data_IF_286692557453
#
_entry.id   IF_286692557453
#
_cell.length_a   1.000
_cell.length_b   1.000
_cell.length_c   1.000
_cell.angle_alpha   90.00
_cell.angle_beta   90.00
_cell.angle_gamma   90.00
#
_symmetry.space_group_name_H-M   'P 1'
#
loop_
_entity.id
_entity.type
_entity.pdbx_description
1 polymer ?
#
# COMPACT_ATOMS: atom_id res chain seq x y z
N UNK A 1 -20.65 31.50 -38.62
CA UNK A 1 -21.62 31.49 -37.36
C UNK A 1 -22.48 30.59 -37.41
N UNK A 2 -22.35 29.61 -36.72
CA UNK A 2 -22.80 27.77 -36.84
C UNK A 2 -22.99 27.99 -35.07
N UNK A 3 -23.90 27.83 -34.61
CA UNK A 3 -23.70 27.60 -33.05
C UNK A 3 -23.80 26.13 -33.37
N UNK A 4 -22.87 25.38 -32.57
CA UNK A 4 -23.07 23.95 -32.12
C UNK A 4 -23.83 24.01 -30.55
N UNK A 5 -24.72 23.20 -30.48
CA UNK A 5 -25.86 23.24 -29.35
C UNK A 5 -25.11 22.39 -27.94
N UNK A 6 -24.67 22.61 -26.99
CA UNK A 6 -24.81 21.63 -25.76
C UNK A 6 -25.70 20.77 -26.04
N UNK A 7 -25.37 19.19 -26.43
CA UNK A 7 -26.35 18.60 -26.11
C UNK A 7 -26.34 18.22 -24.30
N UNK A 8 -26.90 18.72 -23.70
CA UNK A 8 -27.81 18.31 -22.81
C UNK A 8 -27.74 17.13 -22.26
N UNK A 9 -27.13 16.31 -22.53
CA UNK A 9 -27.08 14.62 -22.30
C UNK A 9 -27.26 14.45 -20.53
N UNK A 10 -28.58 14.17 -19.96
CA UNK A 10 -28.87 13.88 -18.89
C UNK A 10 -28.01 13.39 -17.61
N UNK A 11 -27.92 14.46 -16.87
CA UNK A 11 -26.61 14.22 -15.71
C UNK A 11 -27.50 12.84 -15.15
N UNK A 12 -27.07 11.93 -13.98
CA UNK A 12 -27.49 10.52 -13.75
C UNK A 12 -28.43 11.09 -12.65
N UNK A 13 -29.39 9.77 -12.89
CA UNK A 13 -31.15 9.62 -12.74
C UNK A 13 -30.69 10.14 -11.16
N UNK A 14 -31.87 11.10 -10.64
CA UNK A 14 -31.92 11.39 -9.68
C UNK A 14 -32.42 9.97 -8.71
N UNK A 15 -31.47 9.79 -7.63
CA UNK A 15 -31.84 8.95 -6.57
C UNK A 15 -31.50 10.72 -5.60
N UNK A 16 -32.60 10.89 -4.70
CA UNK A 16 -32.37 11.80 -3.75
C UNK A 16 -31.14 12.16 -2.72
N UNK A 17 -30.18 11.60 -3.19
CA UNK A 17 -28.89 11.21 -2.43
C UNK A 17 -27.37 12.08 -2.87
N UNK A 18 -27.64 12.88 -3.47
CA UNK A 18 -26.17 13.93 -3.58
C UNK A 18 -26.38 14.97 -3.55
N UNK A 19 -26.21 15.16 -1.60
CA UNK A 19 -26.14 16.66 -1.77
C UNK A 19 -24.82 17.15 -1.73
N UNK A 20 -23.54 16.50 -2.67
CA UNK A 20 -22.40 17.06 -3.19
C UNK A 20 -22.65 17.72 -4.26
N UNK A 21 -23.45 17.19 -5.55
CA UNK A 21 -23.06 17.52 -6.66
C UNK A 21 -24.18 18.61 -7.14
N UNK A 22 -25.10 18.59 -5.85
CA UNK A 22 -26.18 19.97 -5.80
C UNK A 22 -25.70 21.32 -5.26
N UNK A 23 -24.51 20.74 -4.62
CA UNK A 23 -23.51 22.09 -3.70
C UNK A 23 -22.37 22.74 -4.99
N UNK A 24 -21.51 21.62 -5.06
CA UNK A 24 -20.36 21.78 -6.09
C UNK A 24 -20.46 22.76 -6.78
N UNK A 25 -21.43 22.51 -7.71
CA UNK A 25 -21.85 23.43 -8.73
C UNK A 25 -21.89 24.56 -8.73
N UNK A 26 -23.03 25.23 -7.66
CA UNK A 26 -23.73 26.13 -7.07
C UNK A 26 -21.57 27.34 -6.95
N UNK A 27 -21.03 26.22 -5.92
CA UNK A 27 -20.07 26.74 -5.38
C UNK A 27 -18.63 26.64 -6.47
N UNK A 28 -18.80 26.16 -7.37
CA UNK A 28 -17.98 26.69 -8.54
C UNK A 28 -18.39 27.76 -9.49
N UNK A 29 -19.58 28.09 -9.22
CA UNK A 29 -20.02 29.20 -10.30
C UNK A 29 -20.07 30.17 -9.84
N UNK A 30 -20.01 30.38 -8.26
CA UNK A 30 -19.42 31.06 -7.29
C UNK A 30 -17.98 31.83 -7.66
N UNK A 31 -17.49 30.54 -7.71
CA UNK A 31 -15.75 30.77 -7.69
C UNK A 31 -15.58 31.54 -9.16
N UNK A 32 -16.09 31.06 -10.12
CA UNK A 32 -16.12 31.53 -11.62
C UNK A 32 -16.27 32.96 -11.58
N UNK A 33 -17.52 33.61 -11.14
CA UNK A 33 -17.88 34.64 -10.94
C UNK A 33 -17.15 35.79 -10.71
N UNK A 34 -16.04 35.37 -9.60
CA UNK A 34 -15.33 36.14 -8.82
C UNK A 34 -13.88 35.91 -9.56
N UNK A 35 -13.75 35.47 -11.31
CA UNK A 35 -12.45 36.13 -11.60
C UNK A 35 -11.73 34.78 -11.67
N UNK A 36 -11.91 33.53 -10.51
CA UNK A 36 -11.02 32.16 -10.17
C UNK A 36 -11.32 31.18 -11.42
N UNK A 37 -11.78 30.97 -12.70
CA UNK A 37 -12.39 30.28 -13.38
C UNK A 37 -12.90 29.33 -12.90
N UNK A 38 -13.05 27.87 -13.14
CA UNK A 38 -13.29 26.89 -12.92
C UNK A 38 -12.62 25.84 -11.72
N UNK A 39 -11.37 26.64 -11.55
CA UNK A 39 -10.38 26.03 -10.30
C UNK A 39 -11.41 25.31 -8.97
N UNK A 40 -11.10 24.06 -8.94
CA UNK A 40 -11.18 24.37 -7.21
C UNK A 40 -10.21 24.21 -6.65
N UNK A 41 -10.40 25.41 -5.45
CA UNK A 41 -9.77 25.64 -4.68
C UNK A 41 -10.16 25.13 -3.47
N UNK A 42 -9.43 25.83 -2.75
CA UNK A 42 -10.07 25.45 -1.05
C UNK A 42 -11.10 25.91 -0.36
N UNK A 43 -11.18 26.74 -0.97
CA UNK A 43 -12.65 27.71 -0.82
C UNK A 43 -13.93 26.87 -1.11
N UNK A 44 -13.95 26.63 -2.26
CA UNK A 44 -14.88 25.77 -3.12
C UNK A 44 -14.93 24.48 -2.27
N UNK A 45 -14.06 23.51 -1.59
CA UNK A 45 -14.35 22.73 -0.73
C UNK A 45 -14.34 23.10 0.51
N UNK A 46 -14.27 24.00 0.91
CA UNK A 46 -15.00 24.65 2.09
C UNK A 46 -16.75 24.79 2.12
N UNK A 47 -17.46 25.45 0.90
CA UNK A 47 -18.60 25.64 0.61
C UNK A 47 -19.75 24.74 0.36
N UNK A 48 -18.77 23.27 -0.28
CA UNK A 48 -19.35 22.33 -0.75
C UNK A 48 -19.39 21.48 0.83
N UNK A 49 -18.45 21.61 1.28
CA UNK A 49 -18.55 20.26 3.00
C UNK A 49 -19.08 21.43 3.97
N UNK A 50 -19.25 22.83 4.03
CA UNK A 50 -20.27 23.18 4.93
C UNK A 50 -21.62 22.75 5.17
N UNK A 51 -21.96 22.50 6.73
CA UNK A 51 -23.42 21.71 7.14
C UNK A 51 -23.08 20.78 6.49
N UNK A 52 -22.78 20.07 5.82
CA UNK A 52 -22.65 18.19 5.39
C UNK A 52 -22.05 17.69 7.02
N UNK A 53 -22.69 16.71 7.64
CA UNK A 53 -22.24 15.85 8.69
C UNK A 53 -21.02 15.51 9.03
N UNK A 54 -20.40 15.29 9.69
CA UNK A 54 -18.55 14.95 10.10
C UNK A 54 -18.18 13.72 9.27
N UNK A 55 -19.32 12.68 9.15
CA UNK A 55 -19.14 10.99 8.59
C UNK A 55 -19.59 11.11 7.87
N UNK A 56 -20.38 12.11 6.57
CA UNK A 56 -20.47 12.55 5.35
C UNK A 56 -19.84 11.63 3.88
N UNK A 57 -18.16 11.47 3.97
CA UNK A 57 -17.42 11.11 3.13
C UNK A 57 -16.95 9.72 3.87
N UNK A 58 -17.35 9.18 4.60
CA UNK A 58 -16.93 7.71 5.89
C UNK A 58 -17.41 6.65 4.82
N UNK A 59 -18.60 6.38 3.89
CA UNK A 59 -18.97 5.80 3.55
C UNK A 59 -18.15 5.79 1.53
N UNK A 60 -17.47 5.13 1.25
CA UNK A 60 -17.04 4.35 -0.12
C UNK A 60 -17.89 5.33 -1.28
N UNK A 61 -19.39 4.82 -1.11
CA UNK A 61 -20.07 5.35 -2.43
C UNK A 61 -20.36 6.82 -2.62
N UNK A 62 -20.36 8.02 -1.31
CA UNK A 62 -20.08 9.27 -1.25
C UNK A 62 -18.67 9.48 -1.85
N UNK A 63 -17.32 8.84 -1.73
CA UNK A 63 -16.41 9.08 -1.62
C UNK A 63 -15.64 9.21 -3.41
N UNK A 64 -16.40 7.79 -3.94
CA UNK A 64 -16.38 7.52 -5.36
C UNK A 64 -17.63 8.79 -6.05
N UNK A 65 -18.53 8.99 -5.54
CA UNK A 65 -19.33 9.83 -6.10
C UNK A 65 -18.49 11.42 -6.47
N UNK A 66 -17.68 11.90 -5.40
CA UNK A 66 -17.10 13.00 -5.18
C UNK A 66 -16.52 12.93 -5.99
N UNK A 67 -15.63 12.33 -5.45
CA UNK A 67 -14.12 11.76 -6.65
C UNK A 67 -14.68 11.88 -8.26
N UNK A 68 -15.54 11.08 -8.42
CA UNK A 68 -16.11 11.29 -10.06
C UNK A 68 -16.40 12.34 -10.63
N UNK A 69 -16.90 13.20 -9.39
CA UNK A 69 -17.55 14.78 -9.65
C UNK A 69 -16.13 15.67 -9.78
N UNK A 70 -15.39 15.60 -9.06
CA UNK A 70 -14.23 16.19 -9.12
C UNK A 70 -12.88 15.78 -10.47
N UNK A 71 -13.12 14.66 -10.78
CA UNK A 71 -12.35 14.13 -11.90
C UNK A 71 -12.72 14.57 -13.02
N UNK A 72 -14.54 14.89 -13.31
CA UNK A 72 -14.76 14.99 -14.86
C UNK A 72 -14.48 16.47 -14.68
N UNK A 73 -14.32 17.41 -13.60
CA UNK A 73 -14.06 19.24 -13.74
C UNK A 73 -12.98 19.18 -13.58
N UNK A 74 -11.67 18.55 -13.26
CA UNK A 74 -10.04 18.10 -13.75
C UNK A 74 -9.89 17.93 -15.07
N UNK A 75 -10.76 17.00 -15.77
CA UNK A 75 -10.36 16.95 -17.66
C UNK A 75 -11.89 17.90 -17.98
N UNK A 76 -12.35 19.15 -17.53
CA UNK A 76 -12.99 19.84 -18.60
C UNK A 76 -11.72 21.00 -18.82
N UNK A 77 -10.45 21.25 -17.92
CA UNK A 77 -9.56 22.12 -17.44
C UNK A 77 -8.78 22.47 -19.27
N UNK A 78 -8.45 23.48 -19.40
CA UNK A 78 -7.44 23.21 -20.38
C UNK A 78 -6.12 22.75 -19.67
N UNK A 79 -5.68 22.46 -18.93
CA UNK A 79 -4.49 21.48 -18.03
C UNK A 79 -5.06 20.58 -17.38
N UNK A 80 -5.45 19.64 -17.47
CA UNK A 80 -6.14 18.92 -16.73
C UNK A 80 -4.98 18.30 -15.63
N UNK A 81 -3.51 17.94 -15.75
CA UNK A 81 -2.36 17.75 -15.43
C UNK A 81 -2.16 18.81 -14.00
N UNK A 82 -2.37 19.84 -14.48
CA UNK A 82 -2.13 21.11 -13.66
C UNK A 82 -3.20 21.30 -12.56
N UNK A 83 -4.41 21.31 -13.36
CA UNK A 83 -6.15 21.44 -12.58
C UNK A 83 -6.02 20.37 -11.59
N UNK A 84 -4.85 19.07 -11.67
CA UNK A 84 -5.20 17.66 -11.43
C UNK A 84 -4.38 18.12 -9.60
N UNK A 85 -3.34 18.78 -9.49
CA UNK A 85 -2.36 19.40 -8.99
C UNK A 85 -2.91 20.29 -7.80
N UNK A 86 -3.77 21.21 -8.61
CA UNK A 86 -4.26 22.49 -7.87
C UNK A 86 -5.26 21.88 -7.07
N UNK A 87 -6.16 20.55 -7.20
CA UNK A 87 -6.76 20.14 -6.53
C UNK A 87 -6.38 19.49 -5.41
N UNK A 88 -5.53 18.44 -5.78
CA UNK A 88 -4.91 18.50 -4.62
C UNK A 88 -4.16 19.05 -3.51
N UNK A 89 -3.77 20.04 -3.94
CA UNK A 89 -3.45 21.49 -2.91
C UNK A 89 -4.69 21.68 -2.11
N UNK A 90 -5.34 22.42 -3.13
CA UNK A 90 -6.28 22.37 -2.30
C UNK A 90 -7.37 21.96 -1.27
N UNK A 91 -7.09 20.59 -1.47
CA UNK A 91 -7.73 19.82 -0.32
C UNK A 91 -6.63 19.59 0.95
N UNK A 92 -5.42 19.95 0.52
CA UNK A 92 -4.04 19.74 1.55
C UNK A 92 -4.50 20.99 2.41
N UNK A 93 -4.49 22.06 1.74
CA UNK A 93 -5.16 23.47 2.20
C UNK A 93 -5.84 23.56 2.94
N UNK A 94 -6.57 22.79 2.48
CA UNK A 94 -8.25 22.96 3.04
C UNK A 94 -8.71 22.34 4.85
N UNK A 95 -7.37 20.69 4.78
CA UNK A 95 -7.14 19.83 5.75
C UNK A 95 -6.27 20.92 6.72
N UNK A 96 -5.56 21.46 6.10
CA UNK A 96 -4.70 22.46 7.32
C UNK A 96 -5.15 23.58 7.77
N UNK A 97 -6.24 23.89 7.21
CA UNK A 97 -7.04 25.00 7.87
C UNK A 97 -7.92 24.77 8.76
N UNK A 98 -8.41 23.20 8.33
CA UNK A 98 -9.19 23.00 9.79
C UNK A 98 -8.44 22.00 10.47
N UNK A 99 -6.92 22.05 10.64
CA UNK A 99 -6.02 21.23 11.25
C UNK A 99 -6.05 22.52 12.42
N UNK A 100 -5.59 23.90 11.80
CA UNK A 100 -5.15 24.61 12.75
C UNK A 100 -6.58 25.36 13.41
N UNK A 101 -7.86 25.68 13.10
CA UNK A 101 -9.13 25.75 13.59
C UNK A 101 -9.24 24.74 15.12
N UNK A 102 -8.51 23.39 14.93
CA UNK A 102 -8.85 22.58 15.92
C UNK A 102 -7.74 22.50 16.99
N UNK A 103 -7.17 23.69 16.84
CA UNK A 103 -5.16 23.43 17.80
C UNK A 103 -4.48 22.82 17.30
N UNK A 104 -4.47 22.36 16.24
CA UNK A 104 -3.40 20.97 15.15
C UNK A 104 -4.18 19.59 15.70
N UNK A 105 -5.16 19.61 15.92
CA UNK A 105 -5.46 18.33 15.84
C UNK A 105 -6.56 17.81 14.73
N UNK A 106 -6.06 16.84 14.05
CA UNK A 106 -7.30 16.17 12.87
C UNK A 106 -8.61 15.89 13.83
N UNK A 107 -9.62 16.36 13.12
CA UNK A 107 -10.79 15.76 13.88
C UNK A 107 -11.48 15.03 12.89
N UNK A 108 -10.59 14.11 12.06
CA UNK A 108 -10.78 12.84 11.15
C UNK A 108 -12.37 13.41 10.43
N UNK A 109 -13.10 12.26 10.22
CA UNK A 109 -14.34 12.21 9.06
C UNK A 109 -14.25 13.17 8.42
N UNK A 110 -15.04 14.29 7.89
CA UNK A 110 -14.76 15.07 6.28
C UNK A 110 -13.84 16.35 6.39
N UNK A 111 -13.07 16.00 7.01
CA UNK A 111 -12.21 16.85 7.19
C UNK A 111 -10.72 16.32 6.69
N UNK A 112 -10.94 15.05 6.81
CA UNK A 112 -9.64 14.41 6.85
C UNK A 112 -10.21 13.46 5.49
N UNK A 113 -11.52 12.96 5.09
CA UNK A 113 -11.59 12.19 4.46
C UNK A 113 -11.65 12.22 3.09
N UNK A 114 -11.67 13.59 2.41
CA UNK A 114 -11.66 14.54 1.10
C UNK A 114 -9.92 14.44 1.10
N UNK A 115 -8.88 13.94 1.67
CA UNK A 115 -7.63 13.86 1.61
C UNK A 115 -7.97 12.01 0.83
N UNK A 116 -8.82 11.22 0.96
CA UNK A 116 -8.87 10.01 0.16
C UNK A 116 -9.88 10.40 -0.80
N UNK A 117 -10.20 11.24 -1.20
CA UNK A 117 -10.96 11.28 -2.36
C UNK A 117 -9.97 12.50 -3.14
N UNK A 118 -8.67 13.10 -2.83
CA UNK A 118 -7.76 13.67 -3.46
C UNK A 118 -6.86 12.36 -3.74
N UNK A 119 -6.88 11.52 -3.10
CA UNK A 119 -6.09 10.45 -3.33
C UNK A 119 -6.53 9.69 -4.54
N UNK A 120 -8.04 9.59 -4.90
CA UNK A 120 -8.25 9.12 -5.79
C UNK A 120 -8.85 9.73 -7.18
N UNK A 121 -8.40 10.59 -6.78
CA UNK A 121 -8.41 11.73 -8.57
C UNK A 121 -6.92 11.58 -9.18
N UNK A 122 -5.91 11.67 -7.92
CA UNK A 122 -4.32 11.66 -8.10
C UNK A 122 -4.22 10.49 -8.70
N UNK A 123 -4.95 9.19 -8.51
CA UNK A 123 -4.25 8.10 -9.45
C UNK A 123 -5.23 7.57 -10.78
N UNK A 124 -6.25 8.32 -10.60
CA UNK A 124 -7.29 8.53 -11.86
C UNK A 124 -6.82 9.36 -12.86
N UNK A 125 -5.93 10.49 -12.73
CA UNK A 125 -5.25 11.68 -13.46
C UNK A 125 -4.05 11.19 -13.74
N UNK A 126 -4.05 10.35 -13.42
CA UNK A 126 -2.21 9.94 -12.88
C UNK A 126 -1.77 10.95 -12.78
N UNK A 127 -1.40 11.49 -11.69
CA UNK A 127 -0.40 12.97 -11.13
C UNK A 127 0.87 12.73 -11.35
N UNK A 128 1.75 13.30 -12.26
CA UNK A 128 2.58 13.41 -12.22
C UNK A 128 3.56 13.88 -11.09
N UNK A 129 3.56 15.05 -10.58
CA UNK A 129 3.73 15.45 -9.18
C UNK A 129 4.18 14.82 -8.16
N UNK A 130 5.50 14.36 -8.03
CA UNK A 130 5.91 13.20 -6.86
C UNK A 130 5.73 14.43 -5.23
N UNK A 131 6.00 15.69 -5.69
CA UNK A 131 6.01 16.79 -4.32
C UNK A 131 5.24 16.92 -3.75
N UNK A 132 3.28 16.73 -4.62
CA UNK A 132 2.33 17.02 -3.83
C UNK A 132 1.96 15.96 -3.39
N UNK A 133 1.72 14.58 -4.24
CA UNK A 133 1.87 13.29 -3.92
C UNK A 133 2.19 12.59 -2.22
N UNK A 134 3.67 13.04 -2.26
CA UNK A 134 4.27 12.90 -0.63
C UNK A 134 3.74 13.58 0.41
N UNK A 135 3.18 15.52 0.19
CA UNK A 135 2.79 15.77 1.22
C UNK A 135 0.92 15.36 1.37
N UNK A 136 0.59 14.43 0.31
CA UNK A 136 -0.44 14.01 0.49
C UNK A 136 -0.27 12.84 1.67
N UNK A 137 0.42 11.61 1.53
CA UNK A 137 1.28 10.62 2.01
C UNK A 137 1.08 10.93 3.55
N UNK A 138 2.03 12.26 3.78
CA UNK A 138 2.72 12.64 4.89
C UNK A 138 1.44 13.23 5.64
N UNK A 139 0.48 14.03 5.37
CA UNK A 139 -0.59 14.35 6.28
C UNK A 139 -1.61 13.11 6.54
N UNK A 140 -1.77 11.89 5.53
CA UNK A 140 -2.78 11.15 5.73
C UNK A 140 -2.12 10.45 7.10
N UNK A 141 -0.70 10.28 6.93
CA UNK A 141 0.26 8.97 7.98
C UNK A 141 0.41 10.41 9.25
N UNK A 142 0.25 11.97 9.28
CA UNK A 142 0.71 12.73 10.36
C UNK A 142 -0.63 12.75 10.95
N UNK A 143 -2.04 11.95 10.73
CA UNK A 143 -3.41 11.89 11.45
C UNK A 143 -3.56 10.47 11.66
N UNK A 144 -3.48 9.64 11.36
CA UNK A 144 -3.95 8.39 11.27
C UNK A 144 -2.48 7.17 11.97
N UNK A 145 -1.25 7.84 12.18
CA UNK A 145 -0.04 7.53 12.48
C UNK A 145 0.28 6.31 11.70
N UNK A 146 0.25 6.25 10.50
CA UNK A 146 0.42 5.51 9.36
C UNK A 146 -0.44 5.09 7.89
N UNK A 147 -0.16 4.06 7.20
CA UNK A 147 -0.87 4.07 5.73
C UNK A 147 -1.77 2.79 5.67
N UNK A 148 -2.47 2.51 7.09
CA UNK A 148 -3.25 1.47 6.88
C UNK A 148 -4.41 1.47 5.94
N UNK A 149 -4.76 2.61 5.75
CA UNK A 149 -5.86 2.28 4.63
C UNK A 149 -5.33 2.47 2.98
N UNK A 150 -4.13 2.83 3.20
CA UNK A 150 -4.15 2.32 1.32
C UNK A 150 -2.92 1.29 1.19
N UNK A 151 -2.37 0.45 2.64
CA UNK A 151 -1.87 -1.13 2.63
C UNK A 151 -2.30 -1.89 2.43
N UNK A 152 -3.31 -2.15 3.67
CA UNK A 152 -4.18 -3.02 4.11
C UNK A 152 -5.15 -3.46 2.85
N UNK A 153 -5.64 -2.95 2.28
CA UNK A 153 -6.19 -3.22 0.91
C UNK A 153 -5.43 -4.36 -0.26
N UNK A 154 -4.36 -3.95 -0.44
CA UNK A 154 -3.42 -4.20 -1.25
C UNK A 154 -2.83 -5.87 -0.69
N UNK A 155 -2.93 -5.90 0.54
CA UNK A 155 -1.84 -7.21 0.94
C UNK A 155 -2.72 -7.54 1.98
N UNK A 156 -4.22 -8.03 2.47
CA UNK A 156 -5.12 -8.24 2.98
C UNK A 156 -6.80 -8.73 2.17
N UNK A 157 -6.67 -7.71 1.20
CA UNK A 157 -7.86 -7.64 0.14
C UNK A 157 -8.50 -6.68 0.66
N UNK A 158 -9.16 -5.72 -0.18
CA UNK A 158 -10.28 -4.87 0.45
C UNK A 158 -11.37 -5.37 1.57
N UNK A 159 -11.58 -6.20 1.46
CA UNK A 159 -12.63 -7.07 2.57
C UNK A 159 -12.75 -7.18 3.67
N UNK A 160 -10.90 -7.55 4.21
CA UNK A 160 -10.17 -8.20 5.55
C UNK A 160 -10.30 -6.50 5.83
N UNK A 161 -9.36 -5.42 5.36
CA UNK A 161 -9.02 -4.21 5.44
C UNK A 161 -10.49 -3.13 6.41
N UNK A 162 -11.83 -3.28 5.93
CA UNK A 162 -13.10 -3.47 6.39
C UNK A 162 -13.00 -3.42 7.48
N UNK A 163 -12.57 -5.22 7.93
CA UNK A 163 -12.92 -5.55 9.27
C UNK A 163 -12.25 -4.51 10.63
N UNK A 164 -10.85 -4.49 9.75
CA UNK A 164 -10.27 -4.41 11.15
C UNK A 164 -9.89 -2.81 10.98
N UNK A 165 -10.27 -1.73 10.20
CA UNK A 165 -9.81 -0.51 10.17
C UNK A 165 -11.29 0.24 9.87
N UNK A 166 -12.54 -0.47 10.22
CA UNK A 166 -13.63 0.39 10.11
C UNK A 166 -13.83 0.85 8.53
N UNK A 167 -13.14 1.27 7.63
CA UNK A 167 -12.81 1.73 6.79
C UNK A 167 -13.24 1.17 5.46
N UNK A 168 -14.03 1.24 4.76
CA UNK A 168 -14.10 0.72 3.54
C UNK A 168 -13.35 0.90 2.72
N UNK A 169 -11.85 -0.10 1.98
CA UNK A 169 -11.51 0.60 0.93
C UNK A 169 -12.35 1.55 -0.34
N UNK A 170 -11.67 2.02 -1.34
CA UNK A 170 -12.21 2.64 -2.52
C UNK A 170 -12.14 1.51 -3.48
N UNK A 171 -11.22 0.27 -3.39
CA UNK A 171 -11.01 -0.65 -3.92
C UNK A 171 -12.04 -1.76 -4.46
N UNK A 172 -12.48 -2.61 -5.45
CA UNK A 172 -13.14 -3.61 -5.02
C UNK A 172 -12.52 -5.27 -5.06
N UNK A 173 -11.30 -5.15 -5.86
CA UNK A 173 -10.20 -5.83 -5.76
C UNK A 173 -8.64 -6.04 -5.33
N UNK A 174 -8.02 -6.67 -4.17
CA UNK A 174 -6.48 -6.83 -4.07
C UNK A 174 -5.82 -6.32 -5.30
N UNK A 175 -6.33 -6.60 -6.65
CA UNK A 175 -5.51 -6.25 -7.56
C UNK A 175 -5.81 -4.57 -7.96
N UNK A 176 -6.46 -3.67 -7.90
CA UNK A 176 -6.81 -2.42 -8.13
C UNK A 176 -6.08 -1.93 -6.77
N UNK A 177 -6.37 -2.14 -5.48
CA UNK A 177 -5.74 -1.85 -4.22
C UNK A 177 -3.96 -2.05 -4.65
N UNK A 178 -3.47 -2.97 -5.26
CA UNK A 178 -1.65 -3.19 -5.46
C UNK A 178 -1.74 -2.02 -6.57
N UNK A 179 -2.37 -1.91 -7.97
CA UNK A 179 -2.09 -0.70 -8.38
C UNK A 179 -1.91 0.56 -8.50
N UNK A 180 -3.17 0.62 -6.96
CA UNK A 180 -3.18 2.30 -6.64
C UNK A 180 -1.59 2.46 -5.56
N UNK A 181 -1.90 1.49 -4.74
CA UNK A 181 -0.40 1.15 -3.79
C UNK A 181 0.95 1.71 -4.58
N UNK A 182 1.18 0.79 -5.67
CA UNK A 182 2.34 0.97 -6.85
C UNK A 182 2.78 2.96 -7.13
N UNK A 183 1.35 2.83 -7.55
CA UNK A 183 1.37 4.61 -7.44
C UNK A 183 1.60 5.33 -6.72
N UNK A 184 1.40 4.95 -5.19
CA UNK A 184 1.80 6.00 -4.09
C UNK A 184 3.04 5.44 -3.59
N UNK A 185 3.66 4.19 -4.04
CA UNK A 185 5.14 3.85 -3.72
C UNK A 185 5.81 4.58 -4.72
N UNK A 186 5.26 4.36 -5.54
CA UNK A 186 6.38 5.31 -6.94
C UNK A 186 6.69 6.80 -6.64
N UNK A 187 5.88 7.61 -6.41
CA UNK A 187 5.66 9.04 -6.01
C UNK A 187 6.58 9.02 -4.57
N UNK A 188 6.22 8.17 -4.08
CA UNK A 188 6.76 8.03 -2.68
C UNK A 188 8.37 8.24 -2.55
N UNK A 189 8.83 7.03 -3.47
CA UNK A 189 10.15 6.38 -4.17
C UNK A 189 10.62 7.91 -4.27
N UNK A 190 10.25 8.54 -5.51
CA UNK A 190 11.02 9.70 -6.02
C UNK A 190 10.98 11.13 -5.55
N UNK A 191 9.63 10.79 -4.12
CA UNK A 191 10.16 12.40 -3.55
C UNK A 191 11.08 11.65 -2.26
N UNK A 192 11.95 10.82 -1.87
CA UNK A 192 12.31 10.11 -0.37
C UNK A 192 11.42 10.02 -0.11
N UNK A 193 10.51 10.29 0.12
CA UNK A 193 9.44 10.30 1.59
C UNK A 193 9.90 9.33 1.98
N UNK A 194 9.86 10.09 3.99
CA UNK A 194 10.13 9.55 5.12
C UNK A 194 8.82 10.19 6.03
N UNK A 195 8.82 8.86 6.61
CA UNK A 195 7.28 9.26 7.81
C UNK A 195 8.10 9.39 9.20
N UNK A 196 7.28 10.32 10.00
CA UNK A 196 7.68 10.64 11.23
C UNK A 196 6.91 9.76 12.02
N UNK A 197 7.88 8.93 13.22
CA UNK A 197 7.63 8.35 14.06
C UNK A 197 7.63 8.61 15.51
N UNK A 198 6.72 8.42 15.90
CA UNK A 198 6.20 8.90 17.81
C UNK A 198 7.95 8.28 18.42
N UNK A 199 8.68 9.48 18.76
CA UNK A 199 10.14 9.18 19.71
C UNK A 199 11.01 8.17 19.03
N UNK A 200 10.73 8.41 17.56
CA UNK A 200 11.67 7.01 16.98
C UNK A 200 12.26 7.84 15.84
N UNK A 201 13.24 7.18 14.85
CA UNK A 201 13.73 8.18 13.60
C UNK A 201 12.66 7.85 12.32
N UNK A 202 12.64 9.04 11.24
CA UNK A 202 11.81 8.83 10.65
C UNK A 202 12.22 7.42 9.08
N UNK A 203 10.80 7.05 8.87
CA UNK A 203 10.97 5.66 8.32
C UNK A 203 10.35 5.50 6.84
N UNK A 204 11.03 5.08 5.99
CA UNK A 204 10.64 5.02 4.60
C UNK A 204 9.29 4.13 4.92
N UNK A 205 8.59 4.50 3.61
CA UNK A 205 6.89 3.99 3.85
C UNK A 205 6.35 2.58 4.05
N UNK A 206 7.85 1.62 3.52
CA UNK A 206 7.55 0.36 3.43
C UNK A 206 8.45 0.12 4.43
N UNK A 207 8.49 0.42 5.20
CA UNK A 207 8.84 0.01 6.68
C UNK A 207 8.64 0.76 7.82
N UNK A 208 7.73 1.71 7.92
CA UNK A 208 6.44 2.50 8.64
C UNK A 208 5.95 1.09 9.18
N UNK A 209 5.15 1.53 10.64
CA UNK A 209 4.22 0.50 11.43
C UNK A 209 2.66 0.45 10.54
N UNK A 210 2.08 -0.21 10.34
CA UNK A 210 0.78 -0.42 10.37
C UNK A 210 0.14 -0.21 12.06
N UNK A 211 -0.79 0.73 12.53
CA UNK A 211 -1.56 0.56 13.72
C UNK A 211 -2.24 -0.44 14.34
N UNK A 212 -3.27 -0.26 12.91
CA UNK A 212 -4.44 -1.60 12.61
C UNK A 212 -4.08 -3.29 12.71
N UNK A 213 -2.46 -3.51 12.56
CA UNK A 213 -2.39 -4.56 12.10
C UNK A 213 -0.86 -4.73 13.30
N UNK A 214 -1.19 -4.13 14.77
CA UNK A 214 0.00 -4.35 16.02
C UNK A 214 1.13 -3.40 14.99
N UNK A 215 1.29 -2.56 14.29
CA UNK A 215 2.60 -2.08 14.18
C UNK A 215 3.40 -2.90 13.27
N UNK A 216 2.86 -3.75 12.70
CA UNK A 216 3.32 -4.60 11.46
C UNK A 216 3.96 -3.62 10.43
N UNK A 217 5.41 -3.90 9.79
CA UNK A 217 5.24 -3.31 8.86
C UNK A 217 4.71 -3.84 7.07
N UNK A 218 4.26 -3.44 6.32
CA UNK A 218 3.54 -3.72 5.01
C UNK A 218 3.65 -5.52 4.94
N UNK A 219 4.95 -5.87 4.74
CA UNK A 219 5.83 -6.92 3.96
C UNK A 219 5.57 -8.17 5.07
N UNK A 220 5.52 -8.22 6.28
CA UNK A 220 5.51 -8.60 7.36
C UNK A 220 3.89 -9.03 7.54
N UNK A 221 3.02 -8.31 6.97
CA UNK A 221 1.26 -8.30 6.97
C UNK A 221 1.63 -8.93 5.85
N UNK A 222 1.72 -9.32 4.73
CA UNK A 222 1.61 -10.01 3.19
C UNK A 222 2.41 -10.97 3.75
N UNK A 223 3.26 -11.57 4.44
CA UNK A 223 3.91 -12.78 4.64
C UNK A 223 2.81 -13.50 5.95
N UNK A 224 2.43 -12.72 6.77
CA UNK A 224 1.10 -13.34 7.48
C UNK A 224 -0.14 -13.57 6.90
N UNK A 225 -0.47 -13.28 5.69
CA UNK A 225 -1.81 -13.19 4.76
C UNK A 225 -1.24 -14.46 4.23
N UNK A 226 0.18 -14.61 3.68
CA UNK A 226 0.49 -16.02 2.91
C UNK A 226 0.30 -14.98 1.31
N UNK A 227 0.16 -14.09 1.11
CA UNK A 227 0.04 -13.05 -0.67
C UNK A 227 0.99 -12.90 -0.77
N UNK A 228 1.75 -14.42 -2.20
CA UNK A 228 3.23 -14.58 -2.84
C UNK A 228 3.16 -13.38 -3.49
N UNK A 229 1.85 -12.36 -4.10
CA UNK A 229 1.68 -11.55 -5.09
C UNK A 229 2.18 -9.84 -4.50
N UNK A 230 1.31 -10.20 -3.56
CA UNK A 230 1.74 -8.94 -2.21
C UNK A 230 2.90 -8.79 -1.89
N UNK A 231 3.78 -10.28 -1.69
CA UNK A 231 4.74 -10.23 -1.07
C UNK A 231 6.16 -9.89 -2.32
N UNK A 232 5.67 -10.09 -3.14
CA UNK A 232 6.75 -9.90 -4.32
C UNK A 232 6.53 -8.37 -4.78
N UNK A 233 5.40 -8.31 -4.94
CA UNK A 233 4.93 -6.59 -5.03
C UNK A 233 5.90 -5.55 -4.13
N UNK A 234 5.76 -5.71 -2.89
CA UNK A 234 6.18 -4.98 -1.77
C UNK A 234 8.11 -4.64 -1.47
N UNK A 235 8.76 -6.32 -2.00
CA UNK A 235 9.79 -6.88 -2.20
C UNK A 235 10.68 -6.11 -3.41
N UNK A 236 10.12 -5.97 -4.26
CA UNK A 236 10.14 -5.33 -5.79
C UNK A 236 10.71 -4.01 -5.47
N UNK A 237 9.33 -2.98 -4.65
CA UNK A 237 9.64 -1.21 -4.33
C UNK A 237 10.69 -1.49 -3.16
N UNK A 238 11.42 -2.34 -2.58
CA UNK A 238 12.58 -2.30 -1.99
C UNK A 238 11.74 -2.25 -0.71
N UNK A 239 11.12 -3.26 0.24
CA UNK A 239 10.76 -3.53 1.35
C UNK A 239 11.78 -4.33 2.04
N UNK A 240 12.28 -4.64 3.34
CA UNK A 240 13.27 -5.35 4.01
C UNK A 240 12.79 -6.59 3.88
N UNK A 241 13.29 -7.59 3.66
CA UNK A 241 13.03 -9.01 3.30
C UNK A 241 12.97 -9.53 5.24
N UNK A 242 14.19 -9.06 5.46
CA UNK A 242 14.64 -9.51 7.27
C UNK A 242 15.03 -8.31 7.64
N UNK A 243 14.16 -7.88 8.81
CA UNK A 243 14.70 -7.06 10.10
C UNK A 243 14.69 -7.62 11.30
N UNK A 244 15.45 -6.99 12.35
CA UNK A 244 15.82 -7.42 13.56
C UNK A 244 14.46 -7.23 14.24
N UNK A 245 14.33 -8.45 15.25
CA UNK A 245 13.08 -8.43 16.19
C UNK A 245 12.19 -9.34 15.82
N UNK A 246 10.92 -8.99 16.43
CA UNK A 246 9.75 -10.15 16.26
C UNK A 246 9.11 -10.07 14.93
N UNK A 247 9.59 -8.60 14.41
CA UNK A 247 8.14 -8.34 13.26
C UNK A 247 9.49 -8.25 11.95
N UNK A 248 9.81 -9.81 12.08
CA UNK A 248 10.45 -9.73 10.86
C UNK A 248 10.46 -10.72 9.60
N UNK A 249 9.93 -10.39 8.82
CA UNK A 249 9.06 -11.26 7.49
C UNK A 249 9.72 -12.46 7.02
N UNK A 250 11.03 -12.51 7.40
CA UNK A 250 11.75 -13.69 6.48
C UNK A 250 11.46 -14.80 8.07
N UNK A 251 11.19 -13.98 9.46
CA UNK A 251 11.55 -15.58 10.50
C UNK A 251 10.10 -15.88 10.78
N UNK A 252 8.71 -14.89 10.15
CA UNK A 252 7.44 -15.40 10.38
C UNK A 252 7.18 -16.39 9.29
N UNK A 253 7.70 -16.59 7.96
CA UNK A 253 7.98 -17.22 7.14
C UNK A 253 7.94 -18.64 7.60
N UNK A 254 9.28 -18.75 8.11
CA UNK A 254 10.04 -19.78 8.27
C UNK A 254 9.29 -20.41 10.11
N UNK A 255 8.50 -19.33 10.84
CA UNK A 255 7.90 -20.18 11.92
C UNK A 255 6.33 -20.92 11.49
N UNK A 256 5.88 -19.99 10.15
CA UNK A 256 4.38 -20.89 9.64
C UNK A 256 5.00 -22.12 9.33
N UNK A 257 6.10 -22.27 8.57
CA UNK A 257 6.35 -23.74 7.73
C UNK A 257 6.68 -24.73 8.43
N UNK A 258 7.54 -24.03 10.06
CA UNK A 258 7.37 -24.75 11.31
C UNK A 258 6.89 -24.97 11.68
N UNK A 259 5.64 -24.52 12.09
CA UNK A 259 4.24 -24.72 12.82
C UNK A 259 3.25 -25.80 12.49
N UNK A 260 3.79 -25.96 11.08
CA UNK A 260 2.49 -26.62 9.74
C UNK A 260 3.51 -27.95 10.07
N UNK A 261 5.20 -27.99 10.11
CA UNK A 261 5.60 -29.63 9.83
C UNK A 261 4.89 -29.73 11.50
N UNK A 262 5.02 -28.93 12.56
CA UNK A 262 4.86 -29.61 13.91
C UNK A 262 3.43 -30.32 13.63
N UNK A 263 2.50 -29.41 12.97
CA UNK A 263 1.27 -29.82 13.43
C UNK A 263 0.50 -31.02 12.57
N UNK A 264 1.60 -31.49 11.49
CA UNK A 264 1.40 -32.98 10.90
C UNK A 264 2.23 -34.02 10.90
N UNK A 265 3.31 -33.23 11.34
CA UNK A 265 3.98 -34.46 12.79
C UNK A 265 3.57 -34.54 13.78
N UNK A 266 2.35 -33.98 14.53
CA UNK A 266 2.04 -34.33 15.75
C UNK A 266 0.18 -35.20 15.58
N UNK A 267 -0.31 -35.15 14.11
CA UNK A 267 -1.22 -36.53 13.78
C UNK A 267 -0.73 -37.58 12.91
N UNK A 268 0.95 -37.63 13.51
CA UNK A 268 1.54 -38.89 13.05
C UNK A 268 1.26 -40.34 13.93
N UNK A 269 0.84 -41.28 14.09
CA UNK A 269 0.86 -42.47 14.97
C UNK A 269 2.19 -42.66 15.80
N UNK A 270 2.66 -42.19 17.11
CA UNK A 270 3.65 -42.88 17.70
C UNK A 270 4.22 -44.53 17.58
N UNK A 271 5.77 -43.72 16.83
CA UNK A 271 6.58 -45.29 16.50
C UNK A 271 6.63 -46.04 18.20
N UNK A 272 6.99 -47.51 17.77
CA UNK A 272 7.83 -48.40 18.38
C UNK A 272 9.35 -47.41 18.50
N UNK A 273 9.66 -46.63 17.89
CA UNK A 273 11.10 -46.15 17.69
C UNK A 273 11.99 -45.50 18.99
N UNK A 274 12.94 -46.08 19.65
CA UNK A 274 13.56 -45.81 20.81
C UNK A 274 13.93 -44.29 21.03
N UNK A 275 14.27 -43.82 20.13
CA UNK A 275 14.54 -41.71 19.89
C UNK A 275 13.57 -40.91 19.45
N UNK A 276 13.52 -40.09 20.36
CA UNK A 276 12.97 -39.19 19.72
C UNK A 276 12.98 -38.39 18.55
N UNK A 277 13.93 -38.52 17.71
CA UNK A 277 14.27 -38.20 16.40
C UNK A 277 14.50 -39.75 15.60
N UNK A 278 13.64 -40.33 15.58
CA UNK A 278 13.84 -41.60 14.69
C UNK A 278 13.64 -41.51 13.40
N UNK A 279 14.79 -42.34 12.39
CA UNK A 279 14.45 -42.43 10.85
C UNK A 279 13.15 -41.78 10.14
N UNK A 280 12.07 -42.61 10.67
CA UNK A 280 10.67 -42.63 10.40
C UNK A 280 10.40 -41.43 10.63
N UNK A 281 10.83 -40.06 11.72
CA UNK A 281 10.70 -39.21 11.25
C UNK A 281 10.79 -38.35 10.22
N UNK A 282 11.71 -38.76 9.31
CA UNK A 282 11.88 -38.09 8.03
C UNK A 282 11.85 -38.62 6.97
N UNK A 283 10.95 -39.53 6.82
CA UNK A 283 10.03 -40.55 5.94
C UNK A 283 8.48 -40.02 5.77
N UNK A 284 8.36 -39.27 6.85
CA UNK A 284 7.03 -39.21 7.07
C UNK A 284 6.50 -37.95 6.01
N UNK A 285 5.42 -38.38 4.94
CA UNK A 285 4.99 -37.49 3.88
C UNK A 285 4.52 -36.34 4.54
N UNK A 286 5.58 -35.04 4.40
CA UNK A 286 5.08 -33.90 4.59
C UNK A 286 4.93 -32.59 3.19
N UNK A 287 3.66 -32.18 2.99
CA UNK A 287 3.62 -31.22 1.74
C UNK A 287 3.22 -30.32 2.29
N UNK A 288 3.95 -28.75 2.22
CA UNK A 288 4.25 -27.81 2.13
C UNK A 288 3.34 -27.06 1.17
N UNK A 289 2.34 -25.77 1.88
CA UNK A 289 1.15 -25.78 0.81
C UNK A 289 1.91 -24.58 0.00
N UNK A 290 2.05 -24.94 -1.50
CA UNK A 290 2.64 -24.15 -2.52
C UNK A 290 2.60 -22.71 -2.18
N UNK A 291 1.95 -22.27 -1.77
CA UNK A 291 1.91 -20.86 -1.70
C UNK A 291 3.02 -20.04 -0.52
N UNK A 292 3.03 -21.34 0.58
CA UNK A 292 3.92 -20.57 1.88
C UNK A 292 5.30 -20.81 1.10
N UNK A 293 5.70 -21.81 0.44
CA UNK A 293 6.79 -22.04 -0.28
C UNK A 293 7.28 -21.06 -1.32
N UNK A 294 6.57 -20.68 -1.42
CA UNK A 294 6.33 -19.40 -2.90
C UNK A 294 6.88 -18.26 -2.03
N UNK A 295 6.38 -17.69 -0.95
CA UNK A 295 6.49 -16.60 -0.14
C UNK A 295 8.12 -16.95 0.37
N UNK A 296 7.87 -18.02 0.94
CA UNK A 296 9.77 -18.43 1.71
C UNK A 296 10.17 -18.12 0.25
N UNK A 297 10.52 -18.72 -0.86
CA UNK A 297 11.77 -18.58 -2.01
C UNK A 297 11.63 -17.56 -1.81
N UNK A 298 10.65 -16.25 -2.16
CA UNK A 298 10.82 -14.58 -2.71
C UNK A 298 11.55 -14.10 -1.67
N UNK A 299 11.34 -14.34 -0.26
CA UNK A 299 12.51 -13.89 0.79
C UNK A 299 13.39 -14.24 0.74
N UNK A 300 13.55 -15.59 0.76
CA UNK A 300 15.34 -16.00 0.92
C UNK A 300 16.01 -15.50 -0.55
N UNK A 301 15.28 -15.03 -1.74
CA UNK A 301 15.95 -14.61 -3.07
C UNK A 301 15.68 -12.96 -2.64
N UNK A 302 15.30 -12.81 -2.09
CA UNK A 302 15.90 -10.77 -1.65
C UNK A 302 16.80 -10.76 -0.25
N UNK A 303 17.03 -12.00 0.13
CA UNK A 303 17.95 -11.96 1.50
C UNK A 303 19.43 -12.33 0.76
N UNK A 304 20.77 -11.84 1.34
CA UNK A 304 22.00 -11.94 0.81
C UNK A 304 22.08 -12.87 1.32
N UNK A 305 21.76 -13.97 1.90
CA UNK A 305 22.50 -14.79 2.91
C UNK A 305 22.74 -15.03 4.27
N UNK A 306 21.80 -14.17 5.23
CA UNK A 306 21.82 -13.61 6.49
C UNK A 306 21.32 -14.73 6.83
N UNK A 307 22.29 -14.76 8.32
CA UNK A 307 22.67 -16.34 9.27
C UNK A 307 20.87 -16.64 9.39
N UNK A 308 20.37 -17.54 8.66
CA UNK A 308 19.03 -17.97 9.11
C UNK A 308 19.33 -18.79 10.02
N UNK A 309 18.50 -18.63 11.47
CA UNK A 309 18.79 -19.20 13.02
C UNK A 309 18.38 -20.31 12.49
N UNK A 310 19.44 -21.42 12.82
CA UNK A 310 19.45 -22.91 12.99
C UNK A 310 18.50 -23.38 14.05
N UNK A 311 18.15 -22.79 15.04
CA UNK A 311 17.56 -23.06 15.86
C UNK A 311 16.22 -23.98 15.74
N UNK A 312 16.44 -25.34 16.27
CA UNK A 312 15.42 -26.34 16.11
C UNK A 312 13.95 -25.71 17.00
N UNK A 313 14.28 -25.03 18.04
CA UNK A 313 13.12 -24.70 18.97
C UNK A 313 12.38 -23.38 18.00
N UNK A 314 13.11 -22.83 16.82
CA UNK A 314 12.76 -22.03 16.06
C UNK A 314 12.07 -22.19 14.66
N UNK A 315 12.84 -23.37 14.26
CA UNK A 315 12.59 -23.84 12.79
C UNK A 315 12.77 -25.48 12.68
N UNK A 316 11.70 -25.61 12.20
CA UNK A 316 11.66 -27.41 12.35
C UNK A 316 12.87 -27.88 11.31
N UNK A 317 12.84 -29.21 11.80
CA UNK A 317 14.31 -29.58 11.51
C UNK A 317 13.74 -30.01 9.47
N UNK A 318 12.29 -30.59 9.89
CA UNK A 318 12.09 -30.67 8.28
C UNK A 318 11.82 -29.55 6.94
N UNK A 319 12.17 -28.82 7.79
CA UNK A 319 12.13 -27.24 6.76
C UNK A 319 13.61 -27.20 6.06
N UNK A 320 14.59 -27.79 7.05
CA UNK A 320 15.87 -28.13 6.39
C UNK A 320 16.72 -29.05 5.45
N UNK A 321 15.48 -30.52 6.12
CA UNK A 321 15.58 -31.58 5.77
C UNK A 321 15.16 -31.88 4.13
N UNK A 322 14.53 -31.02 4.33
CA UNK A 322 13.40 -31.18 3.00
C UNK A 322 13.75 -30.04 1.81
N UNK A 323 14.74 -29.53 2.14
CA UNK A 323 15.40 -28.48 0.88
C UNK A 323 14.99 -27.21 0.81
N UNK A 324 14.07 -26.77 1.81
CA UNK A 324 13.33 -25.37 1.67
C UNK A 324 14.04 -23.88 1.91
N UNK A 325 14.86 -23.96 2.60
CA UNK A 325 16.30 -23.25 2.39
C UNK A 325 17.02 -23.31 1.24
N UNK A 326 17.25 -23.92 0.69
CA UNK A 326 17.85 -24.19 -0.61
C UNK A 326 19.41 -24.32 -0.39
N UNK A 327 20.36 -24.38 -1.17
CA UNK A 327 21.72 -24.71 -0.84
C UNK A 327 22.36 -23.52 -0.62
N UNK A 328 23.68 -23.50 -0.45
CA UNK A 328 24.57 -22.11 -0.19
C UNK A 328 24.46 -21.49 -1.75
N UNK A 329 24.74 -20.51 -0.81
CA UNK A 329 23.88 -18.83 -1.92
C UNK A 329 25.02 -19.09 -2.87
N UNK A 330 24.73 -18.52 -4.24
CA UNK A 330 24.96 -18.42 -4.78
C UNK A 330 25.55 -16.66 -5.08
N UNK A 331 27.06 -16.88 -6.10
CA UNK A 331 27.45 -15.34 -6.36
C UNK A 331 26.63 -14.34 -6.64
N UNK A 332 25.45 -15.20 -8.04
CA UNK A 332 24.09 -14.48 -8.13
C UNK A 332 23.49 -13.66 -7.79
N UNK A 333 22.98 -14.66 -6.50
CA UNK A 333 22.47 -14.34 -4.90
C UNK A 333 22.52 -13.31 -4.23
N UNK A 334 24.14 -12.92 -4.17
CA UNK A 334 24.47 -11.98 -3.25
C UNK A 334 24.98 -10.66 -4.08
N UNK A 335 24.75 -10.86 -5.47
CA UNK A 335 24.96 -9.87 -6.82
C UNK A 335 23.45 -9.53 -6.48
N UNK A 336 22.52 -9.97 -6.65
CA UNK A 336 21.10 -9.77 -6.44
C UNK A 336 20.71 -8.92 -4.92
N UNK A 337 21.42 -9.23 -4.19
CA UNK A 337 21.03 -8.72 -2.84
C UNK A 337 21.41 -7.23 -2.76
N UNK A 338 22.57 -6.91 -3.23
CA UNK A 338 23.71 -6.12 -2.66
C UNK A 338 23.21 -5.05 -4.10
N UNK A 339 22.98 -5.30 -4.93
CA UNK A 339 22.23 -4.79 -6.05
C UNK A 339 20.95 -3.94 -5.14
N UNK A 340 20.06 -4.59 -5.25
CA UNK A 340 18.58 -4.22 -4.75
C UNK A 340 18.81 -3.41 -2.97
N UNK A 341 20.01 -3.83 -2.43
CA UNK A 341 20.01 -3.19 -1.04
C UNK A 341 20.57 -1.79 -1.54
N UNK A 342 21.46 -1.87 -2.71
CA UNK A 342 22.31 -0.55 -3.08
C UNK A 342 20.42 0.09 -3.55
N UNK A 343 20.10 0.05 -4.24
CA UNK A 343 18.99 0.41 -5.26
C UNK A 343 18.08 1.19 -4.60
N UNK A 344 17.41 0.53 -3.24
CA UNK A 344 16.64 0.79 -1.98
C UNK A 344 17.35 2.01 -1.16
N UNK A 345 18.27 1.79 -0.86
CA UNK A 345 18.98 3.14 -0.02
C UNK A 345 19.38 4.67 -1.01
N UNK A 346 19.29 4.52 -2.07
CA UNK A 346 19.43 5.31 -2.85
C UNK A 346 18.00 5.31 -3.85
N UNK A 347 16.72 5.29 -2.79
CA UNK A 347 15.88 5.68 -3.82
C UNK A 347 15.22 5.14 -4.93
N UNK A 348 16.49 4.35 -5.84
CA UNK A 348 16.18 4.13 -7.20
C UNK A 348 15.07 2.57 -7.58
N UNK A 349 14.50 2.63 -7.24
CA UNK A 349 13.51 1.85 -7.08
C UNK A 349 11.43 1.91 -7.22
N UNK A 350 12.02 3.21 -7.86
CA UNK A 350 10.69 3.85 -8.10
C UNK A 350 9.22 2.95 -8.70
N UNK A 351 9.55 2.25 -9.68
CA UNK A 351 8.44 1.68 -10.12
C UNK A 351 8.91 -0.32 -9.61
N UNK A 352 9.58 -0.45 -8.45
CA UNK A 352 9.88 -0.81 -8.47
C UNK A 352 11.33 -1.79 -9.57
N UNK A 353 11.93 -3.51 -9.48
CA UNK A 353 13.02 -3.95 -9.78
C UNK A 353 12.43 -4.64 -11.16
N UNK A 354 11.53 -4.38 -11.75
CA UNK A 354 10.88 -4.84 -13.03
C UNK A 354 11.14 -3.64 -14.02
N UNK A 355 11.10 -2.42 -13.80
CA UNK A 355 11.07 -1.87 -14.58
C UNK A 355 12.15 -0.33 -14.78
N UNK A 356 13.15 -0.96 -14.30
CA UNK A 356 14.26 -0.21 -13.87
C UNK A 356 15.29 -0.22 -15.70
N UNK A 357 15.63 0.93 -16.20
CA UNK A 357 16.33 0.95 -17.36
C UNK A 357 17.65 0.25 -17.25
N UNK A 358 18.13 -1.00 -16.97
CA UNK A 358 19.15 -1.53 -16.80
C UNK A 358 19.33 -2.42 -17.96
N UNK A 359 20.55 -2.38 -18.40
CA UNK A 359 20.89 -3.85 -19.57
C UNK A 359 20.29 -4.86 -19.30
N UNK A 360 19.91 -5.69 -20.45
CA UNK A 360 19.07 -6.52 -20.67
C UNK A 360 19.61 -7.54 -19.44
N UNK A 361 21.08 -7.91 -19.59
CA UNK A 361 22.15 -8.78 -18.72
C UNK A 361 21.86 -8.98 -17.48
N UNK A 362 21.48 -7.75 -16.47
CA UNK A 362 21.35 -7.41 -15.77
C UNK A 362 19.86 -7.79 -14.49
N UNK A 363 18.91 -7.48 -15.55
CA UNK A 363 17.81 -8.25 -15.23
C UNK A 363 17.61 -9.33 -14.98
N UNK A 364 18.05 -10.41 -15.04
CA UNK A 364 17.95 -11.90 -14.15
C UNK A 364 18.27 -11.81 -12.75
N UNK A 365 19.08 -10.71 -12.61
CA UNK A 365 19.96 -10.83 -11.00
C UNK A 365 18.98 -9.79 -10.25
N UNK A 366 18.15 -9.04 -10.89
CA UNK A 366 17.59 -8.12 -10.16
C UNK A 366 16.22 -8.96 -9.97
N UNK A 367 15.29 -9.57 -10.86
CA UNK A 367 14.30 -10.62 -10.73
C UNK A 367 13.89 -11.66 -10.03
N UNK A 368 13.16 -10.92 -8.70
CA UNK A 368 13.31 -12.65 -7.83
C UNK A 368 11.96 -13.81 -8.31
N UNK A 369 11.30 -13.74 -9.88
CA UNK A 369 11.16 -14.95 -10.17
C UNK A 369 11.90 -15.17 -10.81
N UNK A 370 13.30 -15.47 -11.54
CA UNK A 370 14.52 -15.97 -11.96
C UNK A 370 15.39 -16.52 -10.97
N UNK A 371 15.88 -17.83 -11.87
CA UNK A 371 17.35 -18.24 -10.86
C UNK A 371 18.55 -18.61 -11.34
#
# INVERSE_FOLDING_TARGET
MEGRGLVLGWGPRSNKDSPFLERLWPAMLAGAACGRGLLVDSTVLDTMLDGCARDCLSSRRRREELASALTVMVETDEDPSAAATALLEAALEYHAARLADNGGVCRLGKFHNILYVAAAVAVEQVVADSAVVARLLAALHACEGGLDRLVAPAVLGPRVSRLLSSWRSDDDTPEEARLRLVFFLDHACQARLTLPQPGAPALPVLTAPLPTLQGAPPLYAAVQAGDEEAVLLLLQHGAPPATGGALCPLLLALRRLSALARACMGQRDPCSCPHDLCPCFFSFPLIFPPQEVGVLRLLLRAVGGRCIPVDPTVIHPRVVSDGLLGTTPRLAHWARYRLRATLAANWALPHGTAKLPVPAAVLPYLNLLLD
#
